data_IF_003721934627
#
_entry.id   IF_003721934627
#
_cell.length_a   1.000
_cell.length_b   1.000
_cell.length_c   1.000
_cell.angle_alpha   90.00
_cell.angle_beta   90.00
_cell.angle_gamma   90.00
#
_symmetry.space_group_name_H-M   'P 1'
#
loop_
_entity.id
_entity.type
_entity.pdbx_description
1 polymer ?
#
# COMPACT_ATOMS: atom_id res chain seq x y z
N UNK A 1 -12.47 11.93 20.48
CA UNK A 1 -11.43 12.73 19.63
C UNK A 1 -11.40 12.71 17.92
N UNK A 2 -11.00 14.37 17.59
CA UNK A 2 -10.95 14.33 16.42
C UNK A 2 -9.98 13.73 15.58
N UNK A 3 -9.84 13.18 14.73
CA UNK A 3 -8.67 13.14 13.75
C UNK A 3 -8.47 13.83 13.19
N UNK A 4 -7.16 14.21 13.08
CA UNK A 4 -6.47 14.95 12.13
C UNK A 4 -6.34 15.14 10.97
N UNK A 5 -6.74 15.94 9.84
CA UNK A 5 -6.65 15.11 8.67
C UNK A 5 -6.14 16.89 7.78
N UNK A 6 -5.17 17.43 8.02
CA UNK A 6 -4.72 18.60 7.52
C UNK A 6 -4.73 18.01 5.84
N UNK A 7 -4.40 19.64 5.03
CA UNK A 7 -4.28 19.67 3.60
C UNK A 7 -2.42 19.72 3.73
N UNK A 8 -2.53 19.17 2.12
CA UNK A 8 -1.16 18.75 1.49
C UNK A 8 -1.51 18.46 -0.08
N UNK A 9 -0.08 19.03 -0.55
CA UNK A 9 -0.90 19.17 -2.49
C UNK A 9 -0.31 17.24 -2.95
N UNK A 10 -1.09 16.36 -2.25
CA UNK A 10 -1.22 14.84 -2.61
C UNK A 10 -1.87 14.58 -4.03
N UNK A 11 -1.41 14.05 -4.67
CA UNK A 11 -1.79 13.63 -5.66
C UNK A 11 -2.01 12.15 -6.39
N UNK A 12 -3.36 11.85 -6.71
CA UNK A 12 -3.36 10.44 -6.83
C UNK A 12 -3.87 10.22 -7.96
N UNK A 13 -3.32 9.12 -8.77
CA UNK A 13 -3.67 9.01 -10.45
C UNK A 13 -3.42 7.38 -10.59
N UNK A 14 -4.56 6.98 -11.30
CA UNK A 14 -3.91 5.15 -11.77
C UNK A 14 -2.89 4.89 -12.40
N UNK A 15 -2.39 3.92 -12.24
CA UNK A 15 -0.53 3.41 -12.94
C UNK A 15 -1.69 2.68 -13.88
N UNK A 16 -0.26 3.07 -14.87
CA UNK A 16 -0.91 2.33 -15.97
C UNK A 16 -0.47 1.25 -16.42
N UNK A 17 -1.25 0.20 -16.75
CA UNK A 17 -0.92 -1.22 -16.80
C UNK A 17 -0.91 -1.86 -15.56
N UNK A 18 -0.24 -3.28 -15.91
CA UNK A 18 -0.47 -4.03 -14.93
C UNK A 18 0.83 -3.95 -13.60
N UNK A 19 0.52 -3.28 -12.91
CA UNK A 19 1.64 -3.43 -11.64
C UNK A 19 1.95 -4.84 -10.97
N UNK A 20 2.98 -5.46 -10.74
CA UNK A 20 2.97 -6.93 -10.36
C UNK A 20 3.89 -6.23 -8.70
N UNK A 21 3.48 -7.03 -7.70
CA UNK A 21 3.93 -6.82 -6.29
C UNK A 21 5.21 -7.73 -6.58
N UNK A 22 6.22 -7.64 -6.43
CA UNK A 22 7.57 -8.98 -6.15
C UNK A 22 7.61 -9.26 -4.75
N UNK A 23 7.80 -10.38 -3.75
CA UNK A 23 8.50 -10.34 -2.59
C UNK A 23 9.55 -11.53 -2.55
N UNK A 24 10.89 -11.71 -2.53
CA UNK A 24 11.49 -12.45 -2.14
C UNK A 24 11.65 -13.45 -3.52
N UNK A 25 11.37 -12.84 -4.61
CA UNK A 25 11.38 -13.57 -5.90
C UNK A 25 10.18 -14.24 -6.44
N UNK A 26 9.10 -13.94 -5.22
CA UNK A 26 7.71 -14.34 -5.92
C UNK A 26 6.52 -13.56 -5.99
N UNK A 27 5.83 -13.72 -6.99
CA UNK A 27 4.99 -12.53 -6.90
C UNK A 27 3.67 -12.64 -6.40
N UNK A 28 3.25 -11.45 -5.27
CA UNK A 28 2.40 -11.73 -4.01
C UNK A 28 1.11 -10.57 -4.22
N UNK A 29 1.37 -9.83 -5.42
CA UNK A 29 0.05 -8.98 -6.01
C UNK A 29 0.24 -8.69 -7.43
N UNK A 30 -1.38 -8.47 -8.09
CA UNK A 30 -1.04 -8.19 -9.66
C UNK A 30 -2.21 -7.18 -9.93
N UNK A 31 -1.93 -6.15 -10.73
CA UNK A 31 -3.41 -5.61 -10.59
C UNK A 31 -3.42 -4.70 -11.69
N UNK A 32 -4.41 -4.06 -12.29
CA UNK A 32 -4.59 -3.21 -13.40
C UNK A 32 -5.81 -1.92 -13.16
N UNK A 33 -5.45 -1.85 -11.62
CA UNK A 33 -6.53 -1.17 -10.70
C UNK A 33 -5.45 -0.43 -9.84
N UNK A 34 -4.35 -0.49 -9.88
CA UNK A 34 -3.01 0.45 -9.15
C UNK A 34 -3.34 1.79 -9.06
N UNK A 35 -2.88 2.13 -7.66
CA UNK A 35 -3.16 3.73 -7.79
C UNK A 35 -1.48 4.20 -7.38
N UNK A 36 -1.32 5.66 -8.28
CA UNK A 36 -0.06 6.61 -7.61
C UNK A 36 -0.18 7.09 -7.02
N UNK A 37 0.45 7.58 -5.61
CA UNK A 37 -0.01 8.52 -4.76
C UNK A 37 1.48 9.11 -4.73
N UNK A 38 1.32 10.64 -5.14
CA UNK A 38 2.92 11.22 -4.89
C UNK A 38 2.48 12.68 -3.70
N UNK A 39 3.26 11.97 -2.97
CA UNK A 39 3.29 12.97 -1.82
C UNK A 39 4.61 13.87 -1.95
N UNK A 40 4.04 15.38 -1.68
CA UNK A 40 5.60 16.48 -1.84
C UNK A 40 6.63 16.03 -0.90
N UNK A 41 7.75 15.44 -0.89
CA UNK A 41 8.93 15.63 -0.12
C UNK A 41 9.00 14.02 0.52
N UNK A 42 8.07 12.97 -0.22
CA UNK A 42 8.35 11.70 -0.17
C UNK A 42 8.45 11.02 -0.99
N UNK A 43 8.53 9.71 -0.92
CA UNK A 43 8.75 8.67 -2.32
C UNK A 43 7.46 8.49 -2.71
N UNK A 44 7.30 8.27 -4.29
CA UNK A 44 6.17 7.55 -5.13
C UNK A 44 5.68 6.52 -4.36
N UNK A 45 4.44 6.34 -3.79
CA UNK A 45 3.91 5.07 -3.21
C UNK A 45 2.55 4.54 -4.25
N UNK A 46 2.49 3.53 -4.28
CA UNK A 46 1.90 2.44 -5.38
C UNK A 46 0.67 1.95 -3.90
N UNK A 47 -0.69 1.88 -4.59
CA UNK A 47 -1.73 1.41 -3.50
C UNK A 47 -2.01 0.35 -4.23
N UNK A 48 -2.27 -1.19 -3.84
CA UNK A 48 -2.89 -1.54 -4.89
C UNK A 48 -4.50 -2.27 -4.23
N UNK A 49 -5.06 -2.61 -4.88
CA UNK A 49 -6.47 -2.79 -3.86
C UNK A 49 -6.31 -4.56 -3.57
N UNK A 50 -6.92 -4.30 -2.20
CA UNK A 50 -6.81 -5.58 -1.49
C UNK A 50 -7.18 -6.73 -1.90
N UNK A 51 -8.08 -6.88 -2.68
CA UNK A 51 -8.72 -7.66 -3.73
C UNK A 51 -8.14 -8.22 -4.84
N UNK A 52 -6.28 -7.81 -4.77
CA UNK A 52 -5.87 -8.20 -5.77
C UNK A 52 -4.16 -8.43 -5.21
N UNK A 53 -4.20 -8.63 -3.95
CA UNK A 53 -3.01 -9.63 -3.19
C UNK A 53 -3.18 -10.96 -2.96
N UNK A 54 -2.28 -11.72 -3.43
CA UNK A 54 -2.63 -13.01 -3.42
C UNK A 54 -2.81 -13.58 -1.57
N UNK A 55 -4.03 -14.23 -1.60
CA UNK A 55 -4.72 -14.71 -0.48
C UNK A 55 -3.76 -15.44 0.52
N UNK A 56 -3.84 -15.09 1.70
CA UNK A 56 -2.72 -16.32 2.77
C UNK A 56 -1.61 -15.56 3.05
N UNK A 57 -1.12 -14.64 2.40
CA UNK A 57 0.02 -14.18 2.74
C UNK A 57 0.27 -12.78 3.73
N UNK A 58 -1.30 -12.47 3.89
CA UNK A 58 -0.96 -10.99 4.84
C UNK A 58 -1.58 -11.75 6.36
N UNK A 59 -1.00 -11.39 7.10
CA UNK A 59 -0.41 -11.64 8.57
C UNK A 59 -1.20 -10.35 9.42
N UNK A 60 -2.20 -10.04 9.77
CA UNK A 60 -2.45 -8.60 10.56
C UNK A 60 -1.18 -8.72 11.77
N UNK A 61 -0.50 -7.16 11.71
CA UNK A 61 -0.08 -6.74 12.49
C UNK A 61 -0.15 -6.00 14.03
N UNK A 62 0.56 -5.26 14.90
CA UNK A 62 -0.64 -5.06 16.18
C UNK A 62 0.00 -2.89 15.70
N UNK A 63 1.14 -3.14 14.47
CA UNK A 63 1.76 -2.21 14.27
C UNK A 63 0.60 -0.63 13.93
N UNK A 64 0.20 0.18 14.37
CA UNK A 64 -0.46 1.25 14.14
C UNK A 64 0.56 2.95 14.03
N UNK A 65 0.65 3.44 13.41
CA UNK A 65 1.10 4.74 12.80
C UNK A 65 0.09 6.11 12.51
N UNK A 66 0.16 7.18 12.09
CA UNK A 66 -0.65 8.38 12.37
C UNK A 66 0.45 8.86 11.63
N UNK A 67 -0.83 9.23 10.32
CA UNK A 67 0.44 10.27 9.62
C UNK A 67 -1.27 11.82 9.50
N UNK A 68 -0.85 12.60 9.82
CA UNK A 68 -1.70 14.15 9.56
C UNK A 68 -2.86 14.34 8.72
N UNK A 69 -1.89 13.86 7.15
CA UNK A 69 -2.16 14.06 6.04
C UNK A 69 -3.64 12.86 5.38
N UNK A 70 -2.90 11.48 5.63
CA UNK A 70 -3.76 10.53 5.67
C UNK A 70 -4.40 9.89 6.32
N UNK A 71 -4.38 9.73 7.93
CA UNK A 71 -5.26 9.07 8.63
C UNK A 71 -4.01 8.19 9.26
N UNK A 72 -4.84 6.80 10.23
CA UNK A 72 -4.14 5.92 11.01
C UNK A 72 -3.45 4.87 10.16
N UNK A 73 -2.75 4.88 10.41
CA UNK A 73 -2.23 3.22 9.18
C UNK A 73 -2.12 2.00 10.31
N UNK A 74 -2.42 0.99 9.55
CA UNK A 74 -2.49 -0.27 10.13
C UNK A 74 -1.75 -0.76 8.89
N UNK A 75 -1.04 -2.10 9.72
CA UNK A 75 0.01 -3.26 8.65
C UNK A 75 -0.30 -4.17 8.71
N UNK A 76 0.32 -5.38 7.68
CA UNK A 76 0.39 -6.41 8.09
C UNK A 76 1.84 -7.23 7.65
N UNK A 77 2.03 -8.11 8.47
CA UNK A 77 3.60 -8.95 8.01
C UNK A 77 3.03 -9.42 7.01
N UNK A 78 3.86 -9.64 5.68
CA UNK A 78 4.45 -10.50 4.99
C UNK A 78 4.49 -12.14 5.31
N UNK A 79 3.47 -12.87 4.89
CA UNK A 79 4.42 -14.64 5.44
C UNK A 79 3.76 -15.56 4.23
N UNK A 80 5.31 -15.84 3.79
CA UNK A 80 5.22 -16.87 2.74
C UNK A 80 5.95 -18.13 3.50
N UNK A 81 6.06 -18.92 2.25
CA UNK A 81 7.24 -20.50 2.79
C UNK A 81 8.51 -19.95 2.73
N UNK A 82 9.02 -18.65 2.17
CA UNK A 82 10.72 -18.79 2.25
C UNK A 82 10.96 -17.61 2.96
N UNK A 83 10.09 -16.26 2.82
CA UNK A 83 10.25 -15.70 3.82
C UNK A 83 8.95 -14.45 4.84
N UNK A 84 10.03 -13.58 5.41
CA UNK A 84 8.89 -13.50 6.47
C UNK A 84 9.51 -11.48 6.11
N UNK A 85 7.96 -10.70 6.12
CA UNK A 85 8.35 -9.67 5.83
C UNK A 85 7.08 -8.67 6.92
N UNK A 86 8.36 -8.10 8.23
CA UNK A 86 7.57 -7.59 9.34
C UNK A 86 7.05 -6.31 8.65
N UNK A 87 5.56 -5.77 9.00
CA UNK A 87 5.17 -4.15 8.59
C UNK A 87 5.77 -3.98 7.27
N UNK A 88 5.66 -4.42 6.63
CA UNK A 88 5.86 -4.23 5.26
C UNK A 88 4.44 -3.79 4.06
N UNK A 89 4.02 -3.89 4.97
CA UNK A 89 2.44 -3.59 4.04
C UNK A 89 1.37 -2.58 5.23
N UNK A 90 0.90 -1.81 4.82
CA UNK A 90 -0.07 -0.96 5.39
C UNK A 90 -1.08 -0.35 4.53
N UNK A 91 -1.99 0.18 5.53
CA UNK A 91 -3.61 0.45 4.88
C UNK A 91 -3.77 1.54 5.48
N UNK A 92 -4.86 2.24 5.45
CA UNK A 92 -5.52 3.03 5.68
C UNK A 92 -7.62 3.21 5.95
N UNK A 93 -7.84 2.08 7.12
CA UNK A 93 -8.93 1.46 6.86
C UNK A 93 -9.75 2.52 7.05
N UNK A 94 -9.51 3.88 7.26
CA UNK A 94 -10.69 5.00 7.42
C UNK A 94 -9.83 6.50 6.92
N UNK A 95 -9.46 6.67 5.60
CA UNK A 95 -8.51 7.37 4.60
C UNK A 95 -9.02 8.94 4.84
N UNK A 96 -8.33 9.87 5.48
CA UNK A 96 -8.43 11.27 5.75
C UNK A 96 -9.27 11.58 4.07
N UNK A 97 -10.14 12.65 3.91
CA UNK A 97 -10.77 12.66 2.78
C UNK A 97 -9.97 12.85 1.44
N UNK A 98 -8.62 13.71 1.72
CA UNK A 98 -7.79 14.22 0.96
C UNK A 98 -7.42 12.74 -0.04
N UNK A 99 -7.41 11.97 0.99
CA UNK A 99 -6.62 10.51 0.10
C UNK A 99 -8.10 9.26 0.09
N UNK A 100 -9.53 9.74 -0.07
CA UNK A 100 -10.17 8.52 -0.41
C UNK A 100 -9.95 7.47 -1.01
N UNK A 101 -9.48 7.64 -2.31
CA UNK A 101 -9.26 6.82 -3.56
C UNK A 101 -8.66 5.75 -2.60
N UNK A 102 -7.34 5.61 -1.54
CA UNK A 102 -6.55 4.57 -1.36
C UNK A 102 -7.93 3.41 -0.38
N UNK A 103 -9.10 3.91 0.02
CA UNK A 103 -9.62 2.94 0.86
C UNK A 103 -9.38 1.55 -0.17
N UNK A 104 -9.32 1.04 0.78
CA UNK A 104 -9.56 -1.00 0.50
C UNK A 104 -8.57 -1.25 -0.31
N UNK A 105 -7.18 -0.25 -0.27
CA UNK A 105 -5.93 -0.79 -0.70
C UNK A 105 -4.72 -1.02 -0.02
N UNK A 106 -3.72 -1.44 -0.21
CA UNK A 106 -2.61 -1.30 0.63
C UNK A 106 -1.51 -1.28 -0.42
N UNK A 107 -0.32 -0.63 0.37
CA UNK A 107 1.01 0.00 -0.50
C UNK A 107 1.89 -0.77 0.27
N UNK A 108 3.09 -1.59 -0.39
CA UNK A 108 4.61 -2.34 0.32
C UNK A 108 5.49 -1.62 -0.04
N UNK A 109 6.31 -1.85 1.12
CA UNK A 109 7.88 -1.90 1.11
C UNK A 109 8.21 -2.18 1.88
N UNK A 110 9.54 -2.37 1.55
CA UNK A 110 10.78 -3.56 2.69
C UNK A 110 11.68 -4.21 1.35
N UNK A 111 12.80 -4.51 1.80
CA UNK A 111 14.34 -4.88 1.13
C UNK A 111 14.00 -6.02 -0.01
N UNK A 112 12.80 -6.70 0.37
CA UNK A 112 12.87 -8.00 -0.63
C UNK A 112 11.44 -7.25 -1.18
N UNK A 113 10.85 -6.28 -1.23
CA UNK A 113 9.95 -5.79 -2.10
C UNK A 113 10.26 -5.17 -3.20
N UNK A 114 9.91 -5.38 -4.25
CA UNK A 114 9.97 -5.70 -6.29
C UNK A 114 8.84 -4.49 -6.70
N UNK A 115 8.98 -3.66 -7.36
CA UNK A 115 7.29 -3.93 -8.26
C UNK A 115 7.87 -3.41 -9.83
N UNK A 116 7.02 -4.48 -10.54
CA UNK A 116 7.35 -4.39 -11.79
C UNK A 116 5.96 -4.16 -12.73
N UNK A 117 6.54 -3.68 -13.75
CA UNK A 117 4.72 -2.89 -14.27
C UNK A 117 5.25 -4.07 -15.81
N UNK A 118 3.93 -4.25 -16.42
CA UNK A 118 3.56 -4.75 -17.90
C UNK A 118 2.31 -3.90 -18.36
N UNK A 119 2.26 -4.29 -19.57
CA UNK A 119 1.43 -3.37 -20.20
C UNK A 119 -0.09 -3.88 -20.22
N UNK A 120 0.00 -5.63 -19.65
CA UNK A 120 -1.56 -5.97 -19.62
C UNK A 120 -1.73 -6.69 -18.10
#
# INVERSE_FOLDING_TARGET
>A
MTRQCLDKDIKIKPAQGRVHVIFDDAEIASSTNALELDEPGAPLRIYIPFDDVQPGILEASETVTTCPYKGEAHYYNIKTLTADGPDQVWYYADPCPLVEPIRDHVAFWGDRIEYKRSDV
#
